data_IF_679816166365
#
_entry.id   IF_679816166365
#
_cell.length_a   1.000
_cell.length_b   1.000
_cell.length_c   1.000
_cell.angle_alpha   90.00
_cell.angle_beta   90.00
_cell.angle_gamma   90.00
#
_symmetry.space_group_name_H-M   'P 1'
#
loop_
_entity.id
_entity.type
_entity.pdbx_description
1 polymer ?
#
# COMPACT_ATOMS: atom_id res chain seq x y z
N UNK A 1 -20.57 -17.74 21.16
CA UNK A 1 -20.00 -17.73 21.97
C UNK A 1 -18.66 -17.52 21.45
N UNK A 2 -18.10 -18.85 21.06
CA UNK A 2 -16.56 -19.36 20.64
C UNK A 2 -15.87 -17.86 19.63
N UNK A 3 -16.58 -17.55 18.89
CA UNK A 3 -16.12 -16.24 18.17
C UNK A 3 -15.75 -15.32 18.81
N UNK A 4 -16.54 -15.07 20.18
CA UNK A 4 -16.20 -13.82 21.41
C UNK A 4 -15.27 -14.10 21.75
N UNK A 5 -15.13 -15.36 22.55
CA UNK A 5 -13.72 -15.89 23.26
C UNK A 5 -12.25 -15.66 22.69
N UNK A 6 -12.56 -16.20 21.59
CA UNK A 6 -11.22 -15.99 20.31
C UNK A 6 -10.68 -14.32 20.19
N UNK A 7 -11.62 -13.85 19.71
CA UNK A 7 -11.14 -12.43 20.09
C UNK A 7 -10.72 -11.40 20.98
N UNK A 8 -11.14 -12.20 22.19
CA UNK A 8 -11.11 -11.26 23.62
C UNK A 8 -9.50 -11.86 23.69
N UNK A 9 -9.21 -13.07 23.26
CA UNK A 9 -8.25 -13.96 23.89
C UNK A 9 -6.88 -13.07 22.67
N UNK A 10 -7.18 -12.62 20.98
CA UNK A 10 -6.55 -11.90 20.27
C UNK A 10 -6.21 -10.63 20.63
N UNK A 11 -7.28 -9.65 21.47
CA UNK A 11 -7.43 -8.19 21.98
C UNK A 11 -5.98 -8.31 23.06
N UNK A 12 -6.03 -10.10 23.90
CA UNK A 12 -5.08 -9.73 24.96
C UNK A 12 -3.97 -10.15 25.03
N UNK A 13 -3.77 -11.08 23.70
CA UNK A 13 -2.30 -11.32 23.09
C UNK A 13 -1.27 -9.55 22.50
N UNK A 14 -2.80 -9.14 21.77
CA UNK A 14 -2.21 -7.69 20.95
C UNK A 14 -1.74 -6.91 22.01
N UNK A 15 -2.44 -6.48 23.46
CA UNK A 15 -1.93 -5.86 24.21
C UNK A 15 -0.98 -6.40 25.24
N UNK A 16 -0.67 -7.26 25.13
CA UNK A 16 0.46 -8.18 26.27
C UNK A 16 1.86 -7.53 25.02
N UNK A 17 1.14 -8.02 23.31
CA UNK A 17 2.76 -7.70 22.93
C UNK A 17 3.26 -6.13 22.62
N UNK A 18 1.99 -5.73 22.52
CA UNK A 18 2.57 -4.18 22.54
C UNK A 18 3.11 -3.68 23.97
N UNK A 19 2.97 -4.03 24.98
CA UNK A 19 3.28 -3.91 26.25
C UNK A 19 4.95 -4.58 26.41
N UNK A 20 5.01 -5.56 25.68
CA UNK A 20 6.39 -6.03 25.47
C UNK A 20 7.34 -5.11 24.61
N UNK A 21 7.18 -4.80 23.07
CA UNK A 21 7.25 -3.95 22.37
C UNK A 21 7.47 -2.53 22.93
N UNK A 22 6.98 -1.82 23.54
CA UNK A 22 7.19 -0.97 24.16
C UNK A 22 8.02 -0.94 25.04
N UNK A 23 8.40 -1.82 25.90
CA UNK A 23 9.44 -1.99 26.72
C UNK A 23 10.98 -2.12 26.42
N UNK A 24 10.88 -2.26 25.36
CA UNK A 24 11.81 -2.75 24.41
C UNK A 24 12.50 -1.45 23.41
N UNK A 25 11.75 -1.18 23.07
CA UNK A 25 11.52 -0.31 21.92
C UNK A 25 12.12 1.00 22.26
N UNK A 26 13.68 1.71 21.14
CA UNK A 26 14.27 2.88 21.73
C UNK A 26 14.25 3.89 22.19
N UNK A 27 12.96 4.18 20.90
CA UNK A 27 12.49 5.47 20.95
C UNK A 27 10.70 5.60 21.40
N UNK A 28 10.30 4.77 22.75
CA UNK A 28 9.17 4.41 23.13
C UNK A 28 9.22 6.07 24.48
N UNK A 29 9.20 7.36 23.49
CA UNK A 29 9.08 8.51 24.54
C UNK A 29 7.44 8.86 24.66
N UNK A 30 7.49 9.84 25.61
CA UNK A 30 6.12 10.27 25.79
C UNK A 30 4.77 10.58 23.95
N UNK A 31 5.47 11.26 23.48
CA UNK A 31 4.63 11.31 21.94
C UNK A 31 4.44 10.46 21.21
N UNK A 32 5.09 9.18 21.41
CA UNK A 32 5.03 7.80 20.74
C UNK A 32 3.33 6.71 21.29
N UNK A 33 3.87 7.34 22.83
CA UNK A 33 2.91 6.82 23.72
C UNK A 33 1.41 7.03 23.61
N UNK A 34 1.44 8.97 23.43
CA UNK A 34 0.21 9.83 23.38
C UNK A 34 -0.32 9.15 21.62
N UNK A 35 0.75 9.32 21.03
CA UNK A 35 0.10 9.07 19.43
C UNK A 35 -0.42 7.72 19.84
N UNK A 36 -0.32 6.80 20.44
CA UNK A 36 -0.69 5.21 20.19
C UNK A 36 -2.06 5.43 21.13
N UNK A 37 -2.30 6.21 22.19
CA UNK A 37 -3.09 6.50 23.18
C UNK A 37 -4.68 7.23 22.35
N UNK A 38 -3.95 7.54 21.36
CA UNK A 38 -4.70 8.89 20.69
C UNK A 38 -5.27 8.16 19.98
N UNK A 39 -4.76 6.99 19.40
CA UNK A 39 -5.19 6.37 17.61
C UNK A 39 -6.16 5.26 18.34
N UNK A 40 -5.88 4.99 19.73
CA UNK A 40 -6.70 3.55 20.52
C UNK A 40 -8.26 4.73 20.65
N UNK A 41 -8.09 5.93 21.05
CA UNK A 41 -9.27 6.78 21.66
C UNK A 41 -9.89 6.54 20.28
N UNK A 42 -9.39 6.54 19.07
CA UNK A 42 -9.54 7.19 17.65
C UNK A 42 -10.61 5.84 17.01
N UNK A 43 -10.18 4.91 17.65
CA UNK A 43 -10.29 3.28 17.01
C UNK A 43 -11.44 3.53 18.23
N UNK A 44 -11.74 3.29 19.34
CA UNK A 44 -12.78 3.09 20.40
C UNK A 44 -14.01 3.97 19.73
N UNK A 45 -13.17 5.07 19.76
CA UNK A 45 -14.61 5.79 18.72
C UNK A 45 -15.26 5.58 17.68
N UNK A 46 -14.26 5.50 17.00
CA UNK A 46 -14.82 4.85 15.30
C UNK A 46 -14.33 3.81 15.16
N UNK A 47 -14.44 2.69 14.94
CA UNK A 47 -13.35 0.90 14.99
C UNK A 47 -13.45 1.07 13.95
N UNK A 48 -13.96 1.68 12.74
CA UNK A 48 -13.26 1.44 11.18
C UNK A 48 -12.54 2.40 10.96
N UNK A 49 -12.00 3.15 11.46
CA UNK A 49 -10.65 4.09 11.41
C UNK A 49 -9.63 3.43 10.45
N UNK A 50 -9.34 2.63 11.46
CA UNK A 50 -8.15 2.49 11.02
C UNK A 50 -7.79 1.45 9.51
N UNK A 51 -9.16 1.72 8.87
CA UNK A 51 -9.08 1.58 7.61
C UNK A 51 -8.43 2.48 6.64
N UNK A 52 -8.53 3.69 6.91
CA UNK A 52 -8.32 5.01 6.96
C UNK A 52 -7.00 5.42 7.20
N UNK A 53 -6.81 5.17 8.65
CA UNK A 53 -5.19 5.46 9.42
C UNK A 53 -4.51 4.64 8.65
N UNK A 54 -4.51 3.52 8.67
CA UNK A 54 -3.52 2.11 8.39
C UNK A 54 -2.87 2.30 6.87
N UNK A 55 -3.81 2.62 6.02
CA UNK A 55 -2.91 2.62 4.82
C UNK A 55 -2.55 4.34 4.23
N UNK A 56 -3.17 5.14 5.11
CA UNK A 56 -2.36 6.64 5.58
C UNK A 56 -1.21 6.44 5.64
N UNK A 57 -0.40 5.58 6.73
CA UNK A 57 0.48 6.22 7.79
C UNK A 57 1.88 5.10 6.88
N UNK A 58 0.91 4.02 6.41
CA UNK A 58 1.73 2.60 5.92
C UNK A 58 3.00 3.39 5.20
N UNK A 59 2.82 4.43 4.36
CA UNK A 59 4.25 4.54 3.87
C UNK A 59 5.06 5.89 4.24
N UNK A 60 4.97 5.66 5.56
CA UNK A 60 5.22 7.12 6.30
C UNK A 60 5.84 6.32 7.83
N UNK A 61 5.53 5.91 7.92
CA UNK A 61 5.69 5.18 9.46
C UNK A 61 7.04 4.18 9.01
N UNK A 62 8.10 4.28 8.84
CA UNK A 62 9.33 3.82 8.72
C UNK A 62 10.38 4.82 9.81
N UNK A 63 10.65 4.86 10.85
CA UNK A 63 11.85 5.51 11.57
C UNK A 63 13.23 5.24 11.47
N UNK A 64 12.68 3.77 10.96
CA UNK A 64 14.50 2.91 10.55
C UNK A 64 15.70 3.73 10.87
N UNK A 65 15.33 4.74 9.60
CA UNK A 65 16.40 5.71 9.60
C UNK A 65 16.97 6.42 10.87
N UNK A 66 15.84 6.68 11.46
CA UNK A 66 16.59 7.71 12.80
C UNK A 66 16.80 6.60 14.26
N UNK A 67 16.35 5.10 14.25
CA UNK A 67 15.87 4.58 15.51
C UNK A 67 17.08 2.73 15.37
N UNK A 68 17.66 3.42 13.95
CA UNK A 68 17.79 1.87 13.58
C UNK A 68 17.45 0.61 13.44
N UNK A 69 16.07 0.53 14.13
CA UNK A 69 15.42 -0.57 14.76
C UNK A 69 14.52 -0.68 13.11
N UNK A 70 14.87 -1.78 12.76
CA UNK A 70 13.67 -2.36 11.53
C UNK A 70 13.07 -4.01 11.57
N UNK A 71 13.27 -4.68 12.82
CA UNK A 71 12.65 -5.95 13.11
C UNK A 71 11.42 -5.24 13.75
N UNK A 72 11.72 -4.55 14.48
CA UNK A 72 9.84 -4.03 15.05
C UNK A 72 10.05 -2.75 14.61
N UNK A 73 9.13 -1.99 14.12
CA UNK A 73 9.07 -0.95 13.53
C UNK A 73 8.12 -0.20 13.93
N UNK A 74 7.37 1.16 13.73
CA UNK A 74 6.49 2.22 14.89
C UNK A 74 4.85 1.33 13.88
N UNK A 75 4.70 1.37 12.56
CA UNK A 75 4.34 0.63 12.07
C UNK A 75 3.54 -0.74 13.06
N UNK A 76 4.40 -1.59 13.69
CA UNK A 76 3.56 -3.01 14.13
C UNK A 76 3.34 -2.33 15.64
N UNK A 77 3.64 -1.37 16.15
CA UNK A 77 2.80 -0.70 17.36
C UNK A 77 1.31 -0.40 16.59
N UNK A 78 1.08 0.37 15.85
CA UNK A 78 -0.24 0.56 15.15
C UNK A 78 -0.62 -0.18 14.75
N UNK A 79 -0.34 -1.54 14.30
CA UNK A 79 -1.16 -2.45 14.00
C UNK A 79 -1.49 -3.53 15.11
N UNK A 80 -0.44 -3.49 17.01
CA UNK A 80 -0.93 -4.17 17.85
C UNK A 80 -2.20 -3.21 18.33
N UNK A 81 -1.98 -2.06 18.38
CA UNK A 81 -3.01 -1.18 18.88
C UNK A 81 -4.61 -1.39 17.70
N UNK A 82 -4.62 -1.47 16.76
CA UNK A 82 -5.37 -1.94 16.02
C UNK A 82 -6.33 -3.05 15.88
N UNK A 83 -5.11 -4.33 16.61
CA UNK A 83 -5.46 -5.55 16.66
C UNK A 83 -6.02 -5.34 18.29
N UNK A 84 -5.75 -4.87 18.98
CA UNK A 84 -6.05 -4.87 20.25
C UNK A 84 -7.86 -4.20 20.49
N UNK A 85 -7.58 -2.69 20.46
CA UNK A 85 -8.72 -2.37 19.99
C UNK A 85 -9.74 -2.89 19.41
N UNK A 86 -10.09 -3.57 18.11
CA UNK A 86 -10.47 -4.27 16.85
C UNK A 86 -10.93 -5.09 17.23
N UNK A 87 -10.17 -6.19 17.84
CA UNK A 87 -10.91 -7.58 18.34
C UNK A 87 -11.17 -7.49 19.51
N UNK A 88 -11.06 -6.52 20.34
CA UNK A 88 -11.98 -6.11 21.48
C UNK A 88 -13.26 -5.14 21.28
N UNK A 89 -13.54 -4.20 20.51
CA UNK A 89 -14.75 -3.62 20.26
C UNK A 89 -15.37 -4.40 19.24
N UNK A 90 -15.10 -5.31 18.26
CA UNK A 90 -15.59 -5.69 17.12
C UNK A 90 -15.78 -7.34 17.54
N UNK A 91 -15.60 -7.98 18.51
CA UNK A 91 -15.71 -8.98 18.68
C UNK A 91 -17.12 -9.66 18.43
N UNK A 92 -18.19 -8.71 18.71
CA UNK A 92 -19.33 -8.89 19.14
C UNK A 92 -20.11 -9.01 17.86
N UNK A 93 -19.58 -8.41 17.12
CA UNK A 93 -20.25 -7.68 15.09
C UNK A 93 -20.08 -9.01 14.22
N UNK A 94 -20.88 -9.59 13.93
CA UNK A 94 -21.35 -10.29 12.59
C UNK A 94 -19.99 -9.68 11.35
N UNK A 95 -19.48 -10.55 10.54
CA UNK A 95 -18.69 -10.17 9.61
C UNK A 95 -19.78 -9.84 8.30
N UNK A 96 -19.61 -8.50 7.85
CA UNK A 96 -20.52 -7.26 7.32
C UNK A 96 -20.04 -8.15 5.62
N UNK A 97 -18.17 -8.33 5.64
CA UNK A 97 -17.57 -9.28 4.46
C UNK A 97 -17.71 -10.84 3.89
N UNK A 98 -18.15 -11.31 3.09
CA UNK A 98 -17.57 -12.84 3.13
C UNK A 98 -16.72 -12.74 1.72
N UNK A 99 -15.49 -13.85 2.20
CA UNK A 99 -15.28 -14.12 1.35
C UNK A 99 -15.40 -14.99 0.02
N UNK A 100 -14.86 -15.06 -1.20
CA UNK A 100 -15.03 -15.92 -2.00
C UNK A 100 -14.61 -17.33 -1.24
N UNK A 101 -15.38 -18.44 -1.99
CA UNK A 101 -14.86 -19.97 -1.57
C UNK A 101 -14.09 -20.77 -1.59
N UNK A 102 -13.12 -19.59 -2.74
CA UNK A 102 -11.97 -20.18 -3.24
C UNK A 102 -10.67 -19.51 -1.97
N UNK A 103 -10.96 -18.45 -1.32
CA UNK A 103 -10.29 -17.72 -0.33
C UNK A 103 -9.68 -18.54 0.26
N UNK A 104 -10.64 -19.24 1.20
CA UNK A 104 -9.91 -20.15 2.23
C UNK A 104 -8.72 -21.29 2.17
N UNK A 105 -9.09 -22.11 0.87
CA UNK A 105 -8.15 -23.09 0.52
C UNK A 105 -6.56 -22.42 -0.19
N UNK A 106 -6.98 -21.36 -0.56
CA UNK A 106 -5.56 -20.07 -1.12
C UNK A 106 -5.11 -19.63 0.07
N UNK A 107 -5.70 -19.22 0.71
CA UNK A 107 -4.95 -18.75 2.43
C UNK A 107 -4.14 -19.78 3.22
N UNK A 108 -4.93 -21.12 3.14
CA UNK A 108 -4.60 -21.88 4.00
C UNK A 108 -2.85 -22.33 2.56
N UNK A 109 -3.11 -22.46 1.36
CA UNK A 109 -1.65 -22.78 0.78
C UNK A 109 -0.73 -21.72 0.81
N UNK A 110 -0.99 -20.26 0.92
CA UNK A 110 -0.54 -19.24 0.84
C UNK A 110 0.07 -19.19 2.56
N UNK A 111 -0.18 -19.76 3.71
CA UNK A 111 0.37 -19.69 5.17
C UNK A 111 1.32 -21.13 5.17
N UNK A 112 0.92 -21.71 3.98
CA UNK A 112 1.77 -23.40 4.00
C UNK A 112 3.51 -23.22 3.39
N UNK A 113 3.23 -22.52 2.21
CA UNK A 113 4.14 -22.02 1.66
C UNK A 113 4.99 -20.65 2.86
N UNK A 114 4.33 -20.02 3.27
CA UNK A 114 4.98 -18.87 4.10
C UNK A 114 5.69 -19.51 5.11
N UNK A 115 4.96 -20.24 5.83
CA UNK A 115 5.52 -21.41 7.13
C UNK A 115 7.07 -22.35 6.66
N UNK A 116 6.57 -22.74 5.16
CA UNK A 116 7.92 -23.75 4.67
C UNK A 116 9.13 -22.41 4.44
N UNK A 117 8.35 -21.45 3.52
CA UNK A 117 10.02 -20.71 3.56
C UNK A 117 10.50 -19.61 4.94
N UNK A 118 9.54 -19.45 5.75
CA UNK A 118 9.52 -19.06 7.12
C UNK A 118 11.54 -20.39 7.99
N UNK A 119 10.70 -21.33 7.97
CA UNK A 119 10.93 -22.34 8.15
C UNK A 119 12.61 -22.89 7.55
N UNK A 120 12.64 -22.37 6.38
CA UNK A 120 13.47 -23.02 5.56
C UNK A 120 14.72 -21.48 5.92
N UNK A 121 13.95 -20.35 5.54
CA UNK A 121 14.69 -19.05 6.01
C UNK A 121 15.53 -19.03 7.11
N UNK A 122 14.92 -19.66 8.28
CA UNK A 122 15.59 -19.64 9.70
C UNK A 122 16.61 -20.92 10.41
N UNK A 123 16.50 -21.47 9.34
CA UNK A 123 17.57 -22.70 9.52
C UNK A 123 18.78 -22.62 8.34
N UNK A 124 19.43 -22.75 9.77
CA UNK A 124 20.11 -23.48 11.32
C UNK A 124 19.66 -21.96 12.08
N UNK A 125 19.17 -22.40 12.80
CA UNK A 125 18.91 -20.85 13.89
C UNK A 125 20.16 -20.57 14.48
N UNK A 126 20.59 -19.26 14.19
CA UNK A 126 21.51 -18.27 14.67
C UNK A 126 21.27 -17.75 16.23
N UNK A 127 23.05 -18.12 16.53
CA UNK A 127 22.71 -17.85 18.25
C UNK A 127 21.89 -16.73 18.36
N UNK A 128 20.89 -16.34 19.72
CA UNK A 128 20.56 -15.39 20.25
C UNK A 128 20.95 -14.47 20.66
N UNK A 129 22.15 -13.53 19.83
CA UNK A 129 22.96 -12.76 20.38
C UNK A 129 22.63 -10.74 20.14
N UNK A 130 23.30 -10.29 20.28
CA UNK A 130 23.03 -8.81 19.79
C UNK A 130 22.99 -8.78 18.53
N UNK A 131 23.37 -9.07 17.97
CA UNK A 131 23.59 -8.90 16.33
C UNK A 131 22.25 -9.60 15.62
N UNK A 132 21.43 -10.57 16.51
CA UNK A 132 20.09 -11.87 15.50
C UNK A 132 19.29 -10.40 15.30
N UNK A 133 19.10 -9.94 16.07
CA UNK A 133 17.95 -8.95 15.10
C UNK A 133 17.99 -7.60 14.23
N UNK A 134 19.25 -7.59 14.28
CA UNK A 134 20.13 -6.11 14.02
C UNK A 134 20.98 -6.33 12.58
N UNK A 135 20.70 -7.10 11.94
CA UNK A 135 21.44 -6.85 10.53
C UNK A 135 20.65 -7.78 9.22
N UNK A 136 20.16 -7.66 8.27
CA UNK A 136 20.10 -8.12 7.05
C UNK A 136 20.54 -9.95 6.77
N UNK A 137 22.43 -10.05 6.95
CA UNK A 137 22.23 -10.91 6.99
C UNK A 137 21.90 -12.67 7.67
N UNK A 138 21.53 -12.13 8.93
CA UNK A 138 20.56 -12.85 9.88
C UNK A 138 19.73 -13.71 9.32
N UNK A 139 19.92 -15.23 9.99
CA UNK A 139 18.49 -16.40 9.34
C UNK A 139 17.46 -15.70 10.18
N UNK A 140 17.15 -14.92 10.93
CA UNK A 140 15.73 -14.30 11.76
C UNK A 140 15.34 -13.07 10.91
N UNK A 141 16.03 -12.17 9.69
CA UNK A 141 15.48 -11.76 8.65
C UNK A 141 14.43 -12.25 8.01
N UNK A 142 14.30 -13.83 7.78
CA UNK A 142 13.16 -14.56 7.32
C UNK A 142 11.75 -13.71 8.34
N UNK A 143 12.20 -13.54 9.63
CA UNK A 143 10.95 -13.16 10.26
C UNK A 143 10.06 -12.02 9.90
N UNK A 144 11.26 -10.91 9.22
CA UNK A 144 10.71 -9.77 9.13
C UNK A 144 10.14 -9.87 7.92
N UNK A 145 10.46 -10.63 7.26
CA UNK A 145 9.81 -10.75 5.60
C UNK A 145 8.50 -11.59 5.97
N UNK A 146 8.47 -12.22 6.90
CA UNK A 146 7.05 -13.01 7.11
C UNK A 146 6.17 -12.35 8.11
N UNK A 147 6.57 -11.27 8.56
CA UNK A 147 5.61 -10.28 9.62
C UNK A 147 4.61 -9.46 8.20
N UNK A 148 5.45 -9.15 7.44
CA UNK A 148 4.50 -7.95 6.37
C UNK A 148 3.65 -9.09 5.92
N UNK A 149 3.87 -10.29 5.52
CA UNK A 149 2.41 -11.59 5.01
C UNK A 149 1.50 -11.73 6.43
N UNK A 150 2.20 -11.83 7.28
CA UNK A 150 1.32 -12.03 8.51
C UNK A 150 0.36 -11.29 9.48
N UNK A 151 0.70 -9.94 9.12
CA UNK A 151 -0.41 -8.69 9.21
C UNK A 151 -1.41 -8.78 8.52
N UNK A 152 -1.57 -8.85 7.37
CA UNK A 152 -2.37 -8.72 6.46
C UNK A 152 -3.68 -10.03 6.83
N UNK A 153 -3.23 -11.34 7.35
CA UNK A 153 -3.74 -12.64 7.74
C UNK A 153 -4.41 -12.40 9.55
N UNK A 154 -3.94 -11.19 9.70
CA UNK A 154 -4.16 -10.85 11.05
C UNK A 154 -5.46 -9.91 11.10
N UNK A 155 -5.28 -9.04 10.24
CA UNK A 155 -6.01 -7.96 10.04
C UNK A 155 -7.60 -8.60 9.22
N UNK A 156 -7.39 -9.76 8.88
CA UNK A 156 -8.44 -10.15 7.86
C UNK A 156 -9.82 -10.67 8.63
N UNK A 157 -9.79 -10.86 9.88
CA UNK A 157 -11.43 -10.94 10.23
C UNK A 157 -12.16 -9.52 10.76
N UNK A 158 -10.59 -8.69 11.00
CA UNK A 158 -11.33 -7.06 11.24
C UNK A 158 -11.63 -6.55 9.99
N UNK A 159 -11.04 -6.53 9.22
CA UNK A 159 -11.56 -6.47 7.87
C UNK A 159 -13.13 -7.01 7.34
N UNK A 160 -13.26 -7.79 7.36
CA UNK A 160 -14.84 -8.74 6.89
C UNK A 160 -15.75 -7.73 8.20
N UNK A 161 -14.91 -7.56 9.27
CA UNK A 161 -16.64 -6.74 10.22
C UNK A 161 -16.42 -5.30 10.00
N UNK A 162 -15.29 -4.55 9.45
CA UNK A 162 -15.26 -3.00 9.45
C UNK A 162 -15.54 -2.80 8.17
N UNK A 163 -15.79 -3.31 6.69
CA UNK A 163 -15.62 -2.76 5.40
C UNK A 163 -17.23 -2.26 5.45
N UNK A 164 -18.29 -2.95 6.35
CA UNK A 164 -19.91 -2.50 6.01
C UNK A 164 -20.55 -3.47 5.02
N UNK A 165 -21.45 -3.09 5.13
CA UNK A 165 -22.72 -4.02 3.95
C UNK A 165 -22.29 -3.34 2.39
N UNK A 166 -22.01 -4.24 1.80
CA UNK A 166 -21.70 -3.94 0.42
C UNK A 166 -20.39 -2.99 -0.06
N UNK A 167 -19.47 -3.52 0.88
CA UNK A 167 -18.03 -2.81 1.10
C UNK A 167 -18.01 -1.19 1.27
N UNK A 168 -19.14 -0.48 1.71
CA UNK A 168 -19.26 0.56 1.99
C UNK A 168 -17.99 1.53 2.73
N UNK A 169 -17.44 0.93 3.70
CA UNK A 169 -16.38 1.66 4.29
C UNK A 169 -15.34 1.42 3.72
N UNK A 170 -14.59 0.40 2.99
CA UNK A 170 -13.81 0.57 2.05
C UNK A 170 -13.56 1.65 0.94
N UNK A 171 -14.88 1.74 0.40
CA UNK A 171 -14.91 3.01 -0.48
C UNK A 171 -14.60 4.38 0.29
N UNK A 172 -15.13 4.33 1.55
CA UNK A 172 -15.10 5.24 2.31
C UNK A 172 -14.01 5.84 2.98
N UNK A 173 -13.54 4.62 3.28
CA UNK A 173 -11.98 5.02 4.41
C UNK A 173 -11.03 4.63 3.90
N UNK A 174 -11.32 3.32 3.35
CA UNK A 174 -9.76 2.73 2.95
C UNK A 174 -8.99 3.40 1.43
N UNK A 175 -10.54 3.51 0.57
CA UNK A 175 -9.87 4.28 -0.78
C UNK A 175 -9.02 5.76 -0.40
N UNK A 176 -10.05 6.27 -0.06
CA UNK A 176 -8.73 7.57 0.88
C UNK A 176 -7.68 7.47 1.65
N UNK A 177 -7.38 6.24 2.42
CA UNK A 177 -6.63 5.83 3.31
C UNK A 177 -5.38 5.84 2.39
N UNK A 178 -5.83 5.02 0.76
CA UNK A 178 -4.84 4.25 0.21
C UNK A 178 -3.91 6.47 -0.72
N UNK A 179 -5.30 7.13 -0.92
CA UNK A 179 -4.57 7.97 -1.74
C UNK A 179 -4.26 9.09 -0.75
N UNK A 180 -4.40 9.21 0.45
CA UNK A 180 -3.62 10.21 1.63
C UNK A 180 -2.16 9.29 1.98
N UNK A 181 -1.68 8.24 1.61
CA UNK A 181 -0.60 7.40 2.22
C UNK A 181 -0.12 7.61 0.20
N UNK A 182 -0.53 7.76 -0.86
CA UNK A 182 0.37 7.51 -2.06
C UNK A 182 0.31 9.49 -2.04
N UNK A 183 -0.36 10.41 -2.08
CA UNK A 183 0.52 11.44 -1.65
C UNK A 183 1.20 11.74 -0.35
N UNK A 184 1.56 11.03 0.48
CA UNK A 184 2.29 11.41 1.12
C UNK A 184 3.96 11.05 1.18
N UNK A 185 4.08 9.92 0.20
CA UNK A 185 4.86 8.99 -0.49
C UNK A 185 5.46 10.07 -1.45
N UNK A 186 4.41 9.96 -2.09
CA UNK A 186 5.21 11.31 -3.84
C UNK A 186 5.45 12.54 -3.41
N UNK A 187 4.57 13.30 -1.94
CA UNK A 187 5.27 14.32 -1.39
C UNK A 187 6.53 14.47 -0.48
N UNK A 188 6.79 13.25 0.18
CA UNK A 188 8.06 12.72 0.65
C UNK A 188 9.38 12.49 -0.70
N UNK A 189 8.80 11.96 -2.03
CA UNK A 189 9.75 12.09 -2.86
C UNK A 189 10.04 13.05 -3.73
N UNK A 190 8.95 13.72 -3.62
CA UNK A 190 9.28 15.36 -3.91
C UNK A 190 10.35 16.04 -3.39
N UNK A 191 9.81 16.51 -2.37
CA UNK A 191 10.78 16.92 -0.84
C UNK A 191 12.36 16.27 -0.90
N UNK A 192 12.47 14.99 -0.88
CA UNK A 192 13.63 14.62 -1.29
C UNK A 192 14.49 15.24 -2.68
N UNK A 193 13.48 15.12 -3.74
CA UNK A 193 14.32 15.93 -5.25
C UNK A 193 14.62 17.06 -5.12
N UNK A 194 14.06 17.83 -4.04
CA UNK A 194 14.08 19.21 -4.39
C UNK A 194 14.75 20.04 -3.37
N UNK A 195 15.66 18.68 -2.78
CA UNK A 195 17.10 19.13 -1.64
C UNK A 195 17.85 18.49 -2.44
N UNK A 196 18.21 17.77 -3.24
CA UNK A 196 18.98 16.53 -3.67
C UNK A 196 19.70 16.89 -5.63
N UNK A 197 18.74 16.41 -6.25
CA UNK A 197 19.00 17.17 -7.62
C UNK A 197 18.18 18.09 -8.13
N UNK A 198 17.45 18.39 -7.82
CA UNK A 198 16.49 19.60 -8.16
C UNK A 198 15.03 19.41 -8.53
N UNK A 199 13.91 19.80 -8.22
CA UNK A 199 12.35 18.81 -8.65
C UNK A 199 12.45 18.28 -9.44
N UNK A 200 12.51 18.96 -10.91
CA UNK A 200 12.47 19.32 -12.35
C UNK A 200 13.85 18.57 -13.09
N UNK A 201 14.76 18.09 -11.88
CA UNK A 201 16.51 17.80 -12.81
C UNK A 201 16.01 16.33 -12.95
N UNK A 202 16.09 15.74 -14.40
CA UNK A 202 15.56 14.82 -14.89
C UNK A 202 16.67 14.24 -15.78
N UNK A 203 18.45 14.99 -15.37
CA UNK A 203 18.93 15.23 -16.14
C UNK A 203 19.90 14.20 -16.12
N UNK A 204 19.77 13.70 -13.95
CA UNK A 204 20.73 13.16 -13.38
C UNK A 204 19.66 11.82 -13.02
N UNK A 205 20.37 10.66 -12.60
CA UNK A 205 19.75 9.46 -12.61
C UNK A 205 19.50 9.45 -10.90
N UNK A 206 19.59 10.35 -10.12
CA UNK A 206 19.01 10.38 -8.75
C UNK A 206 17.70 9.61 -8.60
N UNK A 207 17.90 8.52 -7.59
CA UNK A 207 16.89 7.60 -7.69
C UNK A 207 16.58 7.90 -6.27
N UNK A 208 15.25 8.37 -5.99
CA UNK A 208 14.68 8.31 -4.71
C UNK A 208 14.31 7.77 -3.73
N UNK A 209 14.61 7.85 -1.98
CA UNK A 209 14.76 6.85 -0.95
C UNK A 209 13.02 6.78 -0.07
N UNK A 210 12.56 8.29 0.10
CA UNK A 210 11.71 8.15 0.47
C UNK A 210 11.81 8.42 2.31
N UNK A 211 10.58 7.80 2.87
CA UNK A 211 10.57 7.07 4.28
C UNK A 211 10.30 5.46 4.41
N UNK A 212 10.99 5.27 3.20
CA UNK A 212 11.02 3.40 2.82
C UNK A 212 12.91 2.89 3.29
N UNK A 213 13.27 2.65 4.34
CA UNK A 213 14.69 2.17 4.97
C UNK A 213 15.00 1.60 3.75
N UNK A 214 14.52 0.53 3.28
CA UNK A 214 14.84 -0.88 2.37
C UNK A 214 15.34 -0.47 0.88
N UNK A 215 14.95 0.95 0.64
CA UNK A 215 15.73 1.33 -0.23
C UNK A 215 16.96 1.92 0.02
N UNK A 216 17.76 1.61 0.68
CA UNK A 216 18.87 1.67 0.63
C UNK A 216 19.98 0.31 0.57
N UNK A 217 19.26 -0.83 0.63
CA UNK A 217 19.75 -1.96 0.15
C UNK A 217 19.36 -2.31 -1.02
N UNK A 218 19.26 -1.07 -2.03
CA UNK A 218 18.74 -1.31 -3.72
C UNK A 218 17.19 -1.76 -3.39
N UNK A 219 16.70 -1.73 -2.63
CA UNK A 219 14.92 -2.41 -2.40
C UNK A 219 14.09 -1.68 -3.87
N UNK A 220 12.83 -2.15 -3.42
CA UNK A 220 12.19 -1.67 -4.28
C UNK A 220 10.20 -1.47 -3.92
N UNK A 221 10.78 -1.13 -2.59
CA UNK A 221 9.43 -1.39 -1.48
C UNK A 221 8.70 -0.11 -1.94
N UNK A 222 9.35 1.04 -1.97
CA UNK A 222 8.62 2.54 -2.54
C UNK A 222 8.02 2.29 -4.33
N UNK A 223 8.88 1.27 -4.94
CA UNK A 223 8.07 0.93 -6.23
C UNK A 223 6.69 0.13 -6.12
N UNK A 224 6.77 -0.61 -5.23
CA UNK A 224 5.89 -1.48 -5.10
C UNK A 224 4.42 -1.39 -4.49
N UNK A 225 4.71 -0.53 -3.06
CA UNK A 225 3.78 1.16 -2.71
C UNK A 225 3.10 1.63 -3.45
N UNK A 226 3.56 2.27 -5.01
CA UNK A 226 3.09 3.48 -5.71
C UNK A 226 2.33 2.40 -6.72
N UNK A 227 3.34 1.55 -7.15
CA UNK A 227 2.38 1.14 -8.04
C UNK A 227 1.37 -0.17 -7.27
N UNK A 228 1.16 -0.23 -5.97
CA UNK A 228 -0.22 -0.81 -5.20
C UNK A 228 -1.10 0.50 -5.11
N UNK A 229 -0.62 1.41 -4.60
CA UNK A 229 -1.53 2.69 -4.28
C UNK A 229 -2.20 3.57 -5.48
N UNK A 230 -1.75 3.74 -7.23
CA UNK A 230 -1.84 4.21 -7.47
C UNK A 230 -3.80 4.02 -8.81
N UNK A 231 -3.80 2.65 -8.72
CA UNK A 231 -5.00 2.29 -9.49
C UNK A 231 -6.43 2.80 -8.30
N UNK A 232 -6.04 2.96 -7.29
CA UNK A 232 -7.16 4.01 -6.13
C UNK A 232 -7.22 4.93 -6.85
N UNK A 233 -6.61 5.90 -7.01
CA UNK A 233 -7.29 6.65 -8.05
C UNK A 233 -8.26 6.35 -8.97
N UNK A 234 -8.29 5.63 -9.94
CA UNK A 234 -8.82 5.63 -10.76
C UNK A 234 -10.45 4.73 -10.13
N UNK A 235 -10.00 4.00 -8.81
CA UNK A 235 -11.14 4.09 -8.23
C UNK A 235 -11.74 4.84 -7.13
N UNK A 236 -11.22 5.85 -6.53
CA UNK A 236 -12.10 7.21 -6.31
C UNK A 236 -12.79 7.80 -7.32
N UNK A 237 -11.91 7.71 -8.64
CA UNK A 237 -12.68 8.58 -9.26
C UNK A 237 -14.11 8.08 -10.07
N UNK A 238 -13.73 6.51 -9.87
CA UNK A 238 -14.56 6.08 -10.91
C UNK A 238 -16.18 5.75 -9.34
N UNK A 239 -15.40 5.46 -8.04
CA UNK A 239 -16.54 5.68 -7.53
C UNK A 239 -17.70 6.59 -6.72
N UNK A 240 -18.30 7.46 -8.08
CA UNK A 240 -19.57 8.09 -7.65
C UNK A 240 -20.61 7.59 -6.48
N UNK A 241 -20.44 8.02 -5.08
CA UNK A 241 -21.75 7.36 -4.53
C UNK A 241 -22.70 8.07 -4.83
N UNK A 242 -23.62 7.75 -5.47
CA UNK A 242 -25.14 8.92 -6.15
C UNK A 242 -26.05 9.20 -4.78
N UNK A 243 -25.59 9.09 -3.61
CA UNK A 243 -26.44 9.07 -2.22
C UNK A 243 -25.75 9.98 -1.37
N UNK A 244 -24.68 10.68 -1.85
CA UNK A 244 -23.40 11.26 -0.76
C UNK A 244 -24.04 12.89 -1.17
N UNK A 245 -24.78 13.41 -0.02
CA UNK A 245 -24.86 14.54 -0.44
C UNK A 245 -23.14 16.00 -0.54
N UNK A 246 -22.91 15.62 -1.73
CA UNK A 246 -21.37 16.08 -2.14
C UNK A 246 -21.53 17.56 -3.57
N UNK A 247 -22.70 18.15 -3.65
CA UNK A 247 -22.65 19.31 -4.22
C UNK A 247 -21.49 20.19 -3.81
N UNK A 248 -20.78 20.32 -3.09
CA UNK A 248 -20.04 21.06 -3.00
C UNK A 248 -18.10 20.80 -3.31
N UNK A 249 -17.85 19.86 -2.85
CA UNK A 249 -16.87 18.74 -2.92
C UNK A 249 -16.93 17.61 -4.46
N UNK A 250 -18.46 17.57 -5.20
CA UNK A 250 -18.20 17.21 -6.18
C UNK A 250 -17.14 17.94 -7.76
N UNK A 251 -17.20 19.00 -7.34
CA UNK A 251 -16.56 19.70 -8.54
C UNK A 251 -14.74 19.90 -7.90
N UNK A 252 -14.67 19.39 -6.64
CA UNK A 252 -13.14 18.93 -6.12
C UNK A 252 -12.49 17.89 -6.64
N UNK A 253 -13.14 17.24 -6.98
CA UNK A 253 -13.17 15.40 -6.90
C UNK A 253 -12.04 14.93 -8.18
N UNK A 254 -12.77 15.50 -9.33
CA UNK A 254 -11.96 15.07 -10.27
C UNK A 254 -10.40 15.71 -10.30
N UNK A 255 -10.47 17.63 -9.75
CA UNK A 255 -9.12 18.08 -10.17
C UNK A 255 -8.09 17.42 -8.66
N UNK A 256 -8.61 16.87 -7.54
CA UNK A 256 -8.07 15.80 -6.47
C UNK A 256 -7.68 15.37 -6.87
N UNK A 257 -8.29 14.20 -8.13
CA UNK A 257 -7.70 13.02 -7.96
C UNK A 257 -6.73 12.94 -9.42
N UNK A 258 -6.65 14.89 -10.65
CA UNK A 258 -6.16 14.41 -11.34
C UNK A 258 -4.57 14.86 -10.54
N UNK A 259 -4.75 15.81 -9.39
CA UNK A 259 -3.14 16.11 -8.70
C UNK A 259 -2.31 14.51 -7.79
N UNK A 260 -3.41 13.98 -7.80
CA UNK A 260 -3.15 12.91 -6.78
C UNK A 260 -2.48 11.88 -8.12
N UNK A 261 -2.84 11.66 -9.38
CA UNK A 261 -2.50 10.78 -10.18
C UNK A 261 -0.85 11.45 -11.14
N UNK A 262 -1.15 12.91 -10.72
CA UNK A 262 0.17 14.03 -11.78
C UNK A 262 1.49 13.58 -10.23
N UNK A 263 1.07 13.26 -9.19
CA UNK A 263 1.80 13.22 -7.80
C UNK A 263 2.39 11.84 -8.35
N UNK A 264 1.56 10.99 -7.93
CA UNK A 264 1.95 9.66 -8.05
C UNK A 264 2.42 8.99 -9.54
N UNK A 265 2.20 9.56 -10.05
CA UNK A 265 3.37 9.91 -11.60
C UNK A 265 4.37 10.35 -11.48
N UNK A 266 4.43 11.18 -11.00
CA UNK A 266 5.54 11.78 -11.37
C UNK A 266 6.85 11.54 -9.94
N UNK A 267 6.24 11.00 -8.74
CA UNK A 267 7.07 9.78 -7.91
C UNK A 267 7.62 9.05 -8.62
N UNK A 268 6.82 7.81 -9.46
CA UNK A 268 7.10 6.64 -10.18
C UNK A 268 8.18 6.95 -10.91
N UNK A 269 7.95 8.07 -12.02
CA UNK A 269 8.99 8.21 -13.05
C UNK A 269 10.39 8.97 -12.20
N UNK A 270 9.92 9.57 -11.00
CA UNK A 270 11.26 10.00 -10.41
C UNK A 270 12.25 8.92 -10.07
N UNK A 271 12.02 7.38 -10.12
CA UNK A 271 12.45 5.94 -9.58
C UNK A 271 13.57 5.88 -10.19
N UNK A 272 13.42 6.30 -11.81
CA UNK A 272 14.18 5.68 -13.22
C UNK A 272 13.89 4.39 -12.91
N UNK A 273 12.96 3.50 -12.79
CA UNK A 273 12.83 1.96 -12.14
C UNK A 273 12.14 1.60 -13.73
N UNK A 274 12.55 0.76 -13.84
CA UNK A 274 11.34 -0.33 -15.82
C UNK A 274 10.66 -1.02 -14.53
N UNK A 275 10.61 -1.55 -13.40
CA UNK A 275 9.58 -2.45 -13.05
C UNK A 275 8.25 -1.54 -12.73
N UNK A 276 8.88 -0.39 -11.99
CA UNK A 276 7.40 0.64 -11.43
C UNK A 276 6.29 1.25 -12.78
N UNK A 277 7.13 1.59 -13.70
CA UNK A 277 6.97 1.63 -15.25
C UNK A 277 6.10 0.86 -15.74
N UNK A 278 6.36 -0.45 -15.70
CA UNK A 278 6.24 -1.82 -16.44
C UNK A 278 4.14 -2.11 -15.68
N UNK A 279 4.44 -1.58 -13.91
CA UNK A 279 3.43 -2.19 -13.31
C UNK A 279 2.37 -1.33 -13.27
N UNK A 280 2.96 0.28 -13.76
CA UNK A 280 2.25 1.71 -13.96
C UNK A 280 1.18 1.19 -15.56
N UNK A 281 1.86 1.07 -16.07
CA UNK A 281 1.36 1.11 -17.64
C UNK A 281 0.36 -0.73 -17.33
N UNK A 282 0.64 -1.82 -16.82
CA UNK A 282 0.00 -3.10 -16.51
C UNK A 282 -1.27 -2.57 -15.76
N UNK A 283 -1.11 -1.96 -14.58
CA UNK A 283 -1.97 -1.40 -13.72
C UNK A 283 -3.41 -0.39 -14.81
N UNK A 284 -2.80 0.58 -15.66
CA UNK A 284 -3.63 1.02 -16.44
C UNK A 284 -4.86 0.56 -17.31
N UNK A 285 -3.64 -0.99 -17.94
CA UNK A 285 -4.47 -1.72 -18.79
C UNK A 285 -5.20 -2.72 -18.27
N UNK A 286 -5.38 -3.06 -16.82
CA UNK A 286 -6.45 -3.93 -16.35
C UNK A 286 -7.63 -2.91 -15.72
N UNK A 287 -6.90 -1.46 -15.50
CA UNK A 287 -8.42 -1.19 -15.64
C UNK A 287 -8.81 -0.77 -16.41
N UNK A 288 -8.29 -0.16 -18.01
CA UNK A 288 -8.86 -0.25 -19.06
C UNK A 288 -9.82 -1.45 -19.45
N UNK A 289 -9.07 -2.57 -19.03
CA UNK A 289 -9.99 -3.50 -19.30
C UNK A 289 -11.35 -3.83 -18.62
N UNK A 290 -11.29 -3.56 -17.73
CA UNK A 290 -12.35 -3.22 -16.80
C UNK A 290 -13.12 -2.21 -17.17
N UNK A 291 -13.14 -1.29 -17.45
CA UNK A 291 -14.22 -0.29 -18.19
C UNK A 291 -14.03 -0.81 -19.45
N UNK A 292 -13.79 -1.28 -20.18
CA UNK A 292 -13.93 -1.63 -21.80
C UNK A 292 -15.02 -2.69 -21.61
N UNK A 293 -15.13 -3.87 -21.05
CA UNK A 293 -15.78 -5.11 -20.65
C UNK A 293 -17.13 -4.14 -19.67
N UNK A 294 -16.87 -3.54 -19.26
CA UNK A 294 -18.25 -2.71 -18.86
C UNK A 294 -19.01 -2.29 -19.70
N UNK A 295 -18.44 -1.15 -20.62
CA UNK A 295 -18.85 -0.32 -21.76
C UNK A 295 -19.39 -1.54 -22.61
N UNK A 296 -18.78 -2.71 -23.24
CA UNK A 296 -19.50 -3.79 -23.97
C UNK A 296 -20.35 -4.28 -23.65
N UNK A 297 -20.34 -4.48 -22.03
CA UNK A 297 -21.84 -5.32 -21.58
C UNK A 297 -22.84 -4.23 -21.71
N UNK A 298 -22.87 -3.30 -21.43
CA UNK A 298 -23.72 -1.49 -21.58
C UNK A 298 -24.14 -1.34 -22.84
N UNK A 299 -23.43 -2.20 -23.90
CA UNK A 299 -23.49 -1.87 -25.10
C UNK A 299 -23.03 -0.50 -25.89
N UNK A 300 -22.50 0.07 -25.00
CA UNK A 300 -21.71 1.69 -25.27
C UNK A 300 -20.53 1.33 -26.17
N UNK A 301 -19.65 0.19 -26.25
CA UNK A 301 -18.09 -0.07 -27.06
C UNK A 301 -18.67 -1.40 -28.17
N UNK A 302 -18.03 -1.05 -28.92
CA UNK A 302 -18.29 -2.23 -30.28
C UNK A 302 -16.79 -2.94 -29.90
N UNK A 303 -16.79 -4.15 -29.85
CA UNK A 303 -15.26 -4.96 -29.79
C UNK A 303 -14.59 -5.19 -30.77
N UNK A 304 -14.99 -4.76 -32.15
CA UNK A 304 -14.07 -3.85 -32.60
C UNK A 304 -13.27 -2.66 -32.69
N UNK A 305 -13.82 -1.55 -31.98
CA UNK A 305 -13.04 -0.13 -32.04
C UNK A 305 -11.90 -0.83 -30.34
N UNK A 306 -12.47 -1.88 -30.10
CA UNK A 306 -11.53 -2.24 -28.73
C UNK A 306 -10.13 -2.87 -29.05
N UNK A 307 -10.20 -3.71 -29.69
CA UNK A 307 -9.44 -4.60 -30.76
C UNK A 307 -8.41 -3.61 -31.19
N UNK A 308 -9.02 -2.52 -32.09
CA UNK A 308 -8.27 -1.28 -32.61
C UNK A 308 -7.46 -0.35 -31.39
N UNK A 309 -8.28 0.07 -30.83
CA UNK A 309 -7.28 0.38 -29.83
C UNK A 309 -6.52 0.07 -28.42
N UNK A 310 -6.27 -1.08 -28.56
CA UNK A 310 -5.65 -2.29 -27.89
C UNK A 310 -4.12 -2.55 -29.21
N UNK A 311 -4.65 -3.00 -30.19
CA UNK A 311 -3.43 -3.04 -31.28
C UNK A 311 -3.06 -1.40 -31.34
N UNK A 312 -3.25 -0.04 -31.33
CA UNK A 312 -2.57 1.24 -31.05
C UNK A 312 -1.96 1.01 -29.99
N UNK A 313 -2.35 0.67 -28.79
CA UNK A 313 -1.51 0.91 -27.36
C UNK A 313 -0.52 -0.41 -27.43
N UNK A 314 -0.42 -1.71 -27.99
CA UNK A 314 0.69 -2.34 -28.10
C UNK A 314 1.63 -1.57 -28.94
N UNK A 315 1.32 -1.20 -30.34
CA UNK A 315 2.53 -0.60 -31.44
C UNK A 315 2.81 0.48 -30.38
N UNK A 316 1.73 1.47 -30.10
CA UNK A 316 2.89 2.53 -29.44
C UNK A 316 3.34 2.19 -28.45
N UNK A 317 3.26 0.93 -27.21
CA UNK A 317 3.92 0.46 -26.29
C UNK A 317 5.44 -0.06 -26.91
N UNK A 318 5.82 -0.81 -28.05
CA UNK A 318 6.10 -1.36 -28.94
C UNK A 318 7.06 -0.15 -29.69
N UNK A 319 6.86 1.15 -29.69
CA UNK A 319 8.12 2.11 -30.15
C UNK A 319 8.24 2.69 -28.75
N UNK A 320 7.36 2.70 -28.04
CA UNK A 320 8.21 3.53 -26.63
C UNK A 320 9.57 2.68 -25.95
N UNK A 321 9.19 1.00 -26.32
CA UNK A 321 10.80 0.17 -25.86
C UNK A 321 11.30 0.51 -26.42
N UNK A 322 11.08 0.73 -28.49
CA UNK A 322 12.31 0.73 -28.94
C UNK A 322 13.02 1.98 -28.58
N UNK A 323 11.89 3.04 -28.60
CA UNK A 323 13.02 4.43 -27.95
C UNK A 323 13.53 4.25 -26.77
N UNK A 324 13.06 3.47 -25.75
CA UNK A 324 13.76 3.08 -24.41
C UNK A 324 15.33 2.67 -24.71
N UNK A 325 14.87 1.48 -25.39
CA UNK A 325 16.25 0.65 -26.01
C UNK A 325 17.29 1.70 -26.34
N UNK A 326 17.18 2.35 -27.19
CA UNK A 326 18.23 2.84 -28.18
C UNK A 326 18.92 4.30 -27.19
N UNK A 327 17.66 4.81 -26.58
CA UNK A 327 17.67 5.97 -26.23
C UNK A 327 17.78 6.11 -24.20
N UNK A 328 17.38 5.30 -23.89
CA UNK A 328 17.32 5.41 -21.86
C UNK A 328 16.03 5.96 -21.53
N UNK A 329 16.17 6.12 -20.46
CA UNK A 329 15.03 7.13 -19.80
C UNK A 329 14.92 8.22 -20.53
N UNK A 330 15.71 8.99 -21.23
CA UNK A 330 15.71 10.55 -22.07
C UNK A 330 14.99 10.49 -22.90
N UNK A 331 15.10 9.65 -23.98
CA UNK A 331 14.57 9.49 -24.95
C UNK A 331 12.96 9.20 -24.89
N UNK A 332 13.10 8.34 -23.65
CA UNK A 332 11.52 7.83 -23.15
C UNK A 332 10.90 8.68 -22.61
N UNK A 333 11.47 9.94 -21.90
CA UNK A 333 10.59 11.22 -21.27
C UNK A 333 9.94 11.99 -22.70
N UNK A 334 11.24 12.20 -23.10
CA UNK A 334 11.14 13.28 -25.05
C UNK A 334 10.17 12.44 -25.41
N UNK A 335 9.69 11.34 -25.88
CA UNK A 335 8.96 10.58 -26.78
C UNK A 335 7.45 10.91 -26.12
N UNK A 336 7.24 10.29 -24.18
CA UNK A 336 5.93 10.28 -23.80
C UNK A 336 5.97 12.04 -23.98
N UNK A 337 6.66 13.21 -23.77
CA UNK A 337 6.36 14.65 -24.26
C UNK A 337 5.76 14.91 -25.22
N UNK A 338 6.16 14.16 -26.14
CA UNK A 338 5.64 14.71 -28.01
C UNK A 338 4.78 13.96 -28.12
N UNK A 339 4.09 12.94 -27.50
CA UNK A 339 2.77 12.13 -27.58
C UNK A 339 1.79 13.40 -26.54
N UNK A 340 2.48 13.49 -25.44
CA UNK A 340 1.41 14.00 -24.75
C UNK A 340 0.96 15.90 -25.29
N UNK A 341 1.76 16.46 -26.41
CA UNK A 341 1.79 17.31 -26.76
C UNK A 341 0.88 17.22 -28.14
N UNK A 342 0.68 15.86 -29.11
CA UNK A 342 0.17 15.54 -30.03
C UNK A 342 -1.40 14.98 -30.05
N UNK A 343 -1.67 15.22 -28.53
CA UNK A 343 -3.36 14.84 -28.09
C UNK A 343 -3.72 16.26 -27.52
#
# INVERSE_FOLDING_TARGET
>A
MIAGLAARVGAGAALLLLGAALSVYPAAGPWLVAALAAYAALLWWRPAAWLLVLPAVLPIMDFTPWTGWFFLEELDLVLLVTCAVGYWRLAAGSPAGRLPPVAGPALVLLAACLAWATWRGITPLAPLDANAFNNYTSSYNGLRILKGFAWPIVLLPLLRRSCGPDLVNLRRLFVPGMLLGLVAASLAVAWERMLFPGLLNFATDYRPTAPFSAMHTGGAALDAYLAMALPFVAVWLAGRDKDAPRERFAALHLPLGMACLLLGCFAGLTLFSRDIYLAYGASGAVLAAIAALRALRARQLRWRTLLAGAAVLVLLGACLMAVFDTSGYRGLLAALGALAVAV
#
